data_IF_444109456474
#
_entry.id   IF_444109456474
#
_cell.length_a   1.000
_cell.length_b   1.000
_cell.length_c   1.000
_cell.angle_alpha   90.00
_cell.angle_beta   90.00
_cell.angle_gamma   90.00
#
_symmetry.space_group_name_H-M   'P 1'
#
loop_
_entity.id
_entity.type
_entity.pdbx_description
1 polymer ?
#
# COMPACT_ATOMS: atom_id res chain seq x y z
N UNK A 1 14.34 -6.46 22.72
CA UNK A 1 12.98 -7.01 23.19
C UNK A 1 12.87 -8.18 22.42
N UNK A 2 11.57 -8.83 22.38
CA UNK A 2 10.96 -9.83 21.62
C UNK A 2 9.68 -9.56 21.20
N UNK A 3 9.47 -9.37 19.79
CA UNK A 3 8.58 -8.54 19.21
C UNK A 3 7.38 -9.64 18.77
N UNK A 4 6.32 -9.40 18.79
CA UNK A 4 5.13 -10.42 17.84
C UNK A 4 4.37 -9.28 17.28
N UNK A 5 4.80 -9.67 15.96
CA UNK A 5 3.41 -9.14 14.87
C UNK A 5 2.58 -10.23 14.14
N UNK A 6 1.48 -9.69 14.70
CA UNK A 6 0.25 -10.32 13.86
C UNK A 6 0.15 -9.81 12.98
N UNK A 7 -0.22 -10.25 11.08
CA UNK A 7 -0.23 -10.49 9.84
C UNK A 7 -1.21 -11.26 9.17
N UNK A 8 -2.50 -11.50 9.99
CA UNK A 8 -3.54 -12.66 10.07
C UNK A 8 -3.50 -12.90 8.55
N UNK A 9 -4.08 -11.90 7.82
CA UNK A 9 -5.25 -12.42 7.07
C UNK A 9 -4.39 -12.29 5.46
N UNK A 10 -3.09 -12.30 5.67
CA UNK A 10 -2.29 -12.42 4.44
C UNK A 10 -0.75 -12.33 5.10
N UNK A 11 0.23 -13.50 3.87
CA UNK A 11 1.55 -13.32 4.20
C UNK A 11 2.07 -12.01 3.93
N UNK A 12 2.91 -11.67 4.55
CA UNK A 12 3.76 -10.25 4.20
C UNK A 12 4.94 -10.81 3.46
N UNK A 13 5.22 -12.09 3.75
CA UNK A 13 6.25 -13.07 2.77
C UNK A 13 5.99 -13.27 1.70
N UNK A 14 4.63 -13.87 0.86
CA UNK A 14 4.73 -14.29 -0.38
C UNK A 14 4.91 -13.09 -1.14
N UNK A 15 4.99 -13.37 -2.82
CA UNK A 15 4.72 -12.35 -4.10
C UNK A 15 3.76 -11.49 -3.88
N UNK A 16 4.72 -10.16 -3.96
CA UNK A 16 3.97 -8.91 -3.95
C UNK A 16 3.12 -8.54 -5.04
N UNK A 17 1.50 -9.03 -4.96
CA UNK A 17 0.75 -8.11 -6.31
C UNK A 17 -0.37 -9.40 -6.90
N UNK A 18 0.19 -10.87 -6.08
CA UNK A 18 -0.59 -12.31 -5.63
C UNK A 18 -1.73 -11.68 -4.46
N UNK A 19 -2.82 -12.11 -5.00
CA UNK A 19 -4.00 -12.16 -3.53
C UNK A 19 -3.95 -10.60 -3.44
N UNK A 20 -4.23 -10.98 -1.99
CA UNK A 20 -4.33 -9.76 -0.99
C UNK A 20 -3.11 -9.48 -0.96
N UNK A 21 -1.66 -9.55 -1.52
CA UNK A 21 -0.66 -9.32 -0.73
C UNK A 21 -0.63 -7.49 -1.67
N UNK A 22 0.22 -6.59 -0.84
CA UNK A 22 0.11 -5.56 -1.12
C UNK A 22 0.55 -4.35 -0.36
N UNK A 23 0.35 -3.05 -0.28
CA UNK A 23 0.85 -2.28 0.93
C UNK A 23 1.19 -2.56 2.10
N UNK A 24 0.19 -3.50 2.22
CA UNK A 24 0.30 -3.79 3.97
C UNK A 24 1.67 -5.28 4.05
N UNK A 25 1.63 -6.25 3.08
CA UNK A 25 2.68 -7.18 2.82
C UNK A 25 4.33 -6.43 2.99
N UNK A 26 4.32 -5.32 2.07
CA UNK A 26 5.56 -4.96 1.87
C UNK A 26 6.22 -3.61 3.27
N UNK A 27 4.99 -3.19 3.69
CA UNK A 27 5.45 -2.31 5.22
C UNK A 27 5.39 -3.75 6.43
N UNK A 28 4.79 -4.41 6.52
CA UNK A 28 5.27 -5.47 7.46
C UNK A 28 6.58 -6.10 7.53
N UNK A 29 6.92 -7.09 6.11
CA UNK A 29 8.32 -7.29 5.53
C UNK A 29 9.59 -6.16 5.89
N UNK A 30 9.32 -5.01 5.23
CA UNK A 30 10.13 -4.20 5.15
C UNK A 30 10.40 -3.85 6.86
N UNK A 31 9.52 -3.43 7.90
CA UNK A 31 9.63 -3.17 9.30
C UNK A 31 10.49 -4.54 10.10
N UNK A 32 9.72 -5.43 9.92
CA UNK A 32 10.17 -6.78 10.32
C UNK A 32 11.71 -7.11 9.56
N UNK A 33 12.36 -6.60 9.12
CA UNK A 33 13.31 -7.07 8.93
C UNK A 33 14.59 -6.11 9.32
N UNK A 34 13.92 -4.74 9.22
CA UNK A 34 15.01 -3.98 9.71
C UNK A 34 15.22 -3.65 11.52
N UNK A 35 14.00 -3.91 12.17
CA UNK A 35 13.60 -4.11 13.27
C UNK A 35 14.58 -5.79 13.68
N UNK A 36 14.44 -6.57 13.34
CA UNK A 36 15.39 -8.09 13.26
C UNK A 36 17.06 -7.58 13.53
N UNK A 37 17.58 -6.46 13.16
CA UNK A 37 18.74 -5.74 13.51
C UNK A 37 18.97 -5.89 14.57
N UNK A 38 18.16 -5.59 15.37
CA UNK A 38 18.42 -5.00 17.12
C UNK A 38 17.41 -5.89 17.92
N UNK A 39 16.28 -6.40 17.39
CA UNK A 39 15.41 -7.15 18.25
C UNK A 39 15.03 -8.20 17.33
N UNK A 40 14.53 -9.64 18.48
CA UNK A 40 13.91 -10.70 18.21
C UNK A 40 12.54 -10.23 17.48
N UNK A 41 12.44 -10.71 16.26
CA UNK A 41 10.77 -10.37 15.78
C UNK A 41 10.23 -11.77 15.31
N UNK A 42 9.13 -11.90 15.64
CA UNK A 42 8.16 -13.24 15.15
C UNK A 42 6.99 -12.61 14.37
N UNK A 43 7.09 -12.84 12.90
CA UNK A 43 5.77 -12.30 12.77
C UNK A 43 4.94 -13.71 12.04
N UNK A 44 3.50 -13.92 12.43
CA UNK A 44 2.44 -14.89 12.26
C UNK A 44 1.75 -14.38 11.21
N UNK A 45 0.88 -15.24 10.75
CA UNK A 45 0.07 -15.26 9.52
C UNK A 45 -0.93 -16.43 9.58
N UNK A 46 -2.06 -16.35 9.35
CA UNK A 46 -3.30 -17.37 9.25
C UNK A 46 -2.90 -18.48 7.62
N UNK A 47 -2.55 -17.14 6.87
CA UNK A 47 -2.04 -17.84 5.65
C UNK A 47 -1.44 -18.72 5.67
N UNK A 48 -1.75 -20.04 4.71
CA UNK A 48 -0.58 -20.75 4.50
C UNK A 48 0.37 -20.32 3.07
N UNK A 49 1.60 -20.83 4.09
CA UNK A 49 3.05 -19.75 3.79
C UNK A 49 4.28 -20.81 4.18
N UNK A 50 5.16 -20.87 3.48
CA UNK A 50 6.38 -21.48 3.98
C UNK A 50 7.08 -20.61 5.01
N UNK A 51 7.21 -21.01 6.42
CA UNK A 51 8.10 -20.57 7.51
C UNK A 51 9.09 -20.36 7.56
N UNK A 52 9.77 -19.80 7.93
CA UNK A 52 11.34 -19.29 7.79
C UNK A 52 11.93 -18.86 9.09
N UNK A 53 12.99 -19.22 9.11
CA UNK A 53 13.76 -18.31 10.25
C UNK A 53 15.29 -17.91 9.63
N UNK A 54 15.29 -16.46 10.08
CA UNK A 54 16.72 -15.91 9.38
C UNK A 54 17.20 -14.87 10.52
N UNK A 55 18.42 -15.29 11.23
CA UNK A 55 18.75 -15.02 12.67
C UNK A 55 17.51 -14.57 13.00
N UNK A 56 17.58 -12.79 13.38
CA UNK A 56 16.05 -12.57 14.51
C UNK A 56 15.02 -12.09 14.10
N UNK A 57 14.58 -12.75 12.88
CA UNK A 57 13.79 -13.10 12.21
C UNK A 57 12.83 -13.79 11.96
N UNK A 58 12.00 -14.03 12.38
CA UNK A 58 11.39 -15.31 12.57
C UNK A 58 9.26 -15.09 11.38
N UNK A 59 9.43 -15.95 10.63
CA UNK A 59 8.13 -16.11 10.41
C UNK A 59 7.57 -17.24 10.72
N UNK A 60 6.01 -17.26 10.99
CA UNK A 60 5.34 -18.52 11.06
C UNK A 60 4.11 -18.12 10.50
N UNK A 61 3.70 -18.98 9.87
CA UNK A 61 2.83 -19.54 8.99
C UNK A 61 1.72 -20.54 10.00
N UNK A 62 0.89 -20.56 10.28
CA UNK A 62 0.02 -21.41 10.74
C UNK A 62 -0.88 -22.26 9.61
N UNK A 63 -0.84 -22.06 8.68
CA UNK A 63 -1.91 -22.78 7.62
C UNK A 63 -3.24 -23.12 7.88
N UNK A 64 -3.36 -22.13 8.12
CA UNK A 64 -5.22 -22.31 8.82
C UNK A 64 -6.15 -22.18 7.48
N UNK A 65 -5.74 -20.81 6.49
CA UNK A 65 -6.63 -21.07 4.78
C UNK A 65 -5.56 -20.86 3.89
N UNK A 66 -6.21 -20.79 2.41
CA UNK A 66 -5.69 -20.53 1.23
C UNK A 66 -5.29 -19.47 1.22
N UNK A 67 -4.57 -18.92 0.40
CA UNK A 67 -4.43 -17.50 0.22
C UNK A 67 -4.89 -16.73 -0.76
N UNK A 68 -6.04 -17.30 -1.54
CA UNK A 68 -7.19 -17.29 -2.74
C UNK A 68 -8.44 -17.19 -1.82
N UNK A 69 -8.35 -17.42 -0.41
CA UNK A 69 -10.07 -17.13 0.07
C UNK A 69 -9.76 -15.70 0.26
N UNK A 70 -11.05 -15.01 -0.03
CA UNK A 70 -11.21 -13.46 0.22
C UNK A 70 -11.32 -13.19 1.84
N UNK A 71 -10.47 -11.81 2.27
CA UNK A 71 -10.42 -11.28 3.45
C UNK A 71 -11.66 -11.21 4.38
N UNK A 72 -12.92 -11.49 3.83
CA UNK A 72 -14.22 -10.91 4.64
C UNK A 72 -14.65 -12.98 4.92
N UNK A 73 -14.38 -13.80 4.39
CA UNK A 73 -14.59 -15.05 4.65
C UNK A 73 -13.55 -15.48 5.53
N UNK A 74 -12.57 -14.71 6.15
CA UNK A 74 -11.13 -15.22 7.03
C UNK A 74 -11.18 -14.98 8.37
N UNK A 75 -11.74 -14.22 8.67
CA UNK A 75 -13.12 -13.92 9.97
C UNK A 75 -13.75 -15.10 10.75
N UNK A 76 -14.11 -15.90 10.28
CA UNK A 76 -14.44 -17.56 11.14
C UNK A 76 -13.17 -18.20 11.56
N UNK A 77 -12.34 -17.65 11.49
CA UNK A 77 -11.13 -18.58 11.40
C UNK A 77 -10.15 -17.69 12.94
N UNK A 78 -10.91 -16.88 13.60
CA UNK A 78 -10.00 -15.78 14.19
C UNK A 78 -9.41 -16.61 15.55
N UNK A 79 -10.81 -17.11 16.41
CA UNK A 79 -10.48 -18.17 16.81
C UNK A 79 -9.79 -19.72 16.69
N UNK A 80 -9.42 -20.04 15.86
CA UNK A 80 -8.77 -21.48 15.41
C UNK A 80 -7.27 -20.84 15.10
N UNK A 81 -7.16 -19.45 14.39
CA UNK A 81 -5.75 -18.92 14.60
C UNK A 81 -4.86 -18.51 16.08
N UNK A 82 -5.82 -17.58 17.15
CA UNK A 82 -5.47 -17.72 18.59
C UNK A 82 -5.23 -19.07 19.31
N UNK A 83 -5.92 -19.70 19.14
CA UNK A 83 -5.74 -21.29 19.79
C UNK A 83 -4.20 -21.83 18.74
N UNK A 84 -4.28 -21.90 17.56
CA UNK A 84 -3.02 -22.10 16.98
C UNK A 84 -1.48 -21.61 17.45
N UNK A 85 -1.89 -20.20 17.62
CA UNK A 85 -0.85 -19.11 18.30
C UNK A 85 -0.52 -19.67 19.73
N UNK A 86 -1.66 -19.79 20.40
CA UNK A 86 -0.62 -20.34 21.81
C UNK A 86 -0.44 -21.86 21.77
N UNK A 87 -0.63 -22.81 21.02
CA UNK A 87 -0.06 -23.89 20.67
C UNK A 87 1.51 -23.50 20.50
N UNK A 88 1.91 -23.27 19.34
CA UNK A 88 2.83 -22.86 18.51
C UNK A 88 4.10 -21.95 19.26
N UNK A 89 3.32 -20.97 20.22
CA UNK A 89 4.04 -19.80 20.92
C UNK A 89 3.96 -19.65 22.42
N UNK A 90 4.86 -19.50 23.00
CA UNK A 90 4.67 -19.16 24.75
C UNK A 90 4.63 -17.22 24.60
N UNK A 91 3.59 -17.24 24.47
CA UNK A 91 3.08 -15.55 24.10
C UNK A 91 3.46 -14.55 25.40
N UNK A 92 4.18 -15.58 26.31
CA UNK A 92 4.23 -14.41 27.79
C UNK A 92 5.84 -14.28 27.77
N UNK A 93 6.85 -14.45 26.52
CA UNK A 93 8.05 -14.44 26.41
C UNK A 93 8.05 -13.01 25.24
N UNK A 94 6.98 -12.24 24.88
CA UNK A 94 6.56 -10.91 24.22
C UNK A 94 6.83 -10.12 25.15
N UNK A 95 7.78 -9.23 24.76
CA UNK A 95 7.38 -7.76 25.36
C UNK A 95 6.40 -6.79 24.63
N UNK A 96 5.93 -6.99 23.64
CA UNK A 96 5.12 -6.34 22.78
C UNK A 96 4.03 -6.67 21.39
N UNK A 97 3.18 -6.70 21.21
CA UNK A 97 2.18 -6.78 20.21
C UNK A 97 2.02 -5.82 19.06
N UNK A 98 2.92 -6.36 17.67
CA UNK A 98 2.20 -5.26 16.50
C UNK A 98 1.43 -6.08 15.94
N UNK A 99 -0.24 -5.14 15.57
CA UNK A 99 -1.23 -5.65 15.26
C UNK A 99 -1.58 -5.31 13.66
N UNK A 100 -1.73 -5.81 12.91
CA UNK A 100 -1.55 -5.39 11.15
C UNK A 100 -2.71 -5.68 10.82
N UNK A 101 -3.98 -4.75 10.79
CA UNK A 101 -5.52 -5.06 9.98
C UNK A 101 -6.03 -5.20 11.34
N UNK A 102 -7.54 -5.43 11.14
CA UNK A 102 -8.26 -4.74 12.27
C UNK A 102 -8.31 -6.70 12.34
N UNK A 103 -8.24 -7.63 11.74
CA UNK A 103 -8.55 -9.40 12.17
C UNK A 103 -7.53 -9.45 13.44
N UNK A 104 -6.43 -8.74 12.83
CA UNK A 104 -5.37 -9.31 13.84
C UNK A 104 -5.20 -8.45 14.70
N UNK A 105 -5.99 -6.92 14.90
CA UNK A 105 -6.44 -6.30 15.95
C UNK A 105 -7.13 -6.96 17.21
N UNK A 106 -8.51 -7.87 16.69
CA UNK A 106 -9.25 -8.16 17.24
C UNK A 106 -8.41 -9.52 17.82
N UNK A 107 -7.38 -10.43 17.67
CA UNK A 107 -6.63 -11.16 18.74
C UNK A 107 -5.47 -10.43 19.24
N UNK A 108 -4.93 -9.51 18.87
CA UNK A 108 -4.02 -9.07 20.21
C UNK A 108 -5.01 -8.27 20.98
N UNK A 109 -5.68 -7.83 20.92
CA UNK A 109 -6.74 -7.06 21.88
C UNK A 109 -6.55 -8.43 23.37
N UNK A 110 -7.40 -9.27 22.48
CA UNK A 110 -7.72 -10.57 23.51
C UNK A 110 -6.35 -10.90 24.00
N UNK A 111 -4.91 -11.30 23.37
CA UNK A 111 -4.09 -11.46 24.03
C UNK A 111 -3.89 -10.59 24.99
N UNK A 112 -3.38 -9.30 24.62
CA UNK A 112 -3.19 -7.80 25.54
C UNK A 112 -3.94 -7.98 26.43
N UNK A 113 -5.07 -8.50 27.42
CA UNK A 113 -6.10 -8.33 28.19
C UNK A 113 -5.55 -9.07 28.88
N UNK A 114 -5.49 -11.26 28.23
CA UNK A 114 -5.12 -11.83 29.08
C UNK A 114 -3.82 -11.73 29.82
N UNK A 115 -2.76 -11.64 29.19
CA UNK A 115 -1.16 -11.43 29.27
C UNK A 115 -0.90 -10.22 30.08
N UNK A 116 -1.36 -9.30 30.06
CA UNK A 116 -1.32 -7.57 30.36
C UNK A 116 0.31 -7.22 29.24
N UNK A 117 0.37 -7.81 28.06
CA UNK A 117 1.28 -7.43 27.18
C UNK A 117 0.58 -5.91 26.08
N UNK A 118 1.66 -5.27 26.53
CA UNK A 118 1.10 -3.59 25.16
C UNK A 118 1.30 -4.25 23.96
N UNK A 119 0.01 -3.67 23.20
CA UNK A 119 -0.08 -3.75 22.10
C UNK A 119 -0.47 -2.27 20.69
N UNK A 120 0.33 -2.55 19.85
CA UNK A 120 0.27 -1.37 19.05
C UNK A 120 -0.79 -1.97 17.70
N UNK A 121 -1.69 -0.94 17.25
CA UNK A 121 -2.62 -1.37 16.42
C UNK A 121 -1.91 -0.24 14.62
N UNK A 122 -1.79 -1.13 13.66
CA UNK A 122 -1.77 -0.44 12.06
C UNK A 122 -2.97 -0.68 11.44
N UNK A 123 -4.08 0.17 10.62
CA UNK A 123 -4.97 -0.18 10.07
C UNK A 123 -5.11 -0.73 9.12
N UNK A 124 -3.56 -0.12 7.69
CA UNK A 124 -3.32 -0.42 6.79
C UNK A 124 -4.41 0.41 5.84
N UNK A 125 -5.49 -0.15 5.89
CA UNK A 125 -6.86 -0.01 5.46
C UNK A 125 -8.22 0.08 6.37
N UNK A 126 -8.75 1.24 5.90
CA UNK A 126 -10.07 1.36 6.97
C UNK A 126 -11.56 1.46 6.49
N UNK A 127 -11.96 0.99 7.07
CA UNK A 127 -13.72 -0.09 6.59
C UNK A 127 -14.27 1.40 6.29
N UNK A 128 -14.70 2.51 6.84
CA UNK A 128 -15.23 3.77 6.31
C UNK A 128 -15.12 4.12 4.58
N UNK A 129 -13.48 3.45 3.93
CA UNK A 129 -13.77 3.95 2.55
C UNK A 129 -14.21 2.77 1.77
N UNK A 130 -14.73 1.42 2.32
CA UNK A 130 -15.45 0.32 1.70
C UNK A 130 -16.48 0.70 0.99
N UNK A 131 -16.69 0.38 -0.83
CA UNK A 131 -18.23 0.23 -0.88
C UNK A 131 -18.67 -0.05 -0.37
N UNK A 132 -20.39 0.79 0.02
CA UNK A 132 -21.11 0.30 0.85
C UNK A 132 -21.30 0.43 2.39
N UNK A 133 -20.25 1.14 2.73
CA UNK A 133 -19.90 1.41 4.21
C UNK A 133 -20.08 0.01 5.12
N UNK A 134 -18.99 -0.89 5.38
CA UNK A 134 -19.19 -2.39 6.32
C UNK A 134 -19.37 -1.29 7.23
N UNK A 135 -20.15 -1.66 7.99
CA UNK A 135 -20.12 -0.90 9.13
C UNK A 135 -19.90 -2.04 10.35
N UNK A 136 -19.93 -3.47 10.35
CA UNK A 136 -19.57 -3.99 11.36
C UNK A 136 -17.75 -3.91 11.15
N UNK A 137 -17.32 -4.06 10.38
CA UNK A 137 -15.66 -3.93 10.32
C UNK A 137 -15.57 -2.29 10.92
N UNK A 138 -16.07 -1.29 10.45
CA UNK A 138 -15.85 0.05 11.12
C UNK A 138 -16.15 0.23 12.65
N UNK A 139 -16.79 -0.90 13.29
CA UNK A 139 -17.06 -1.09 14.73
C UNK A 139 -16.03 -2.04 15.34
N UNK A 140 -15.77 -2.88 14.30
CA UNK A 140 -14.45 -3.58 14.75
C UNK A 140 -13.72 -2.87 15.37
N UNK A 141 -12.81 -2.24 13.66
CA UNK A 141 -11.87 -1.03 13.73
C UNK A 141 -12.06 -0.29 15.28
N UNK A 142 -13.05 0.52 15.44
CA UNK A 142 -13.22 1.33 17.08
C UNK A 142 -12.63 0.60 18.07
N UNK A 143 -13.22 -1.14 18.38
CA UNK A 143 -12.75 -1.32 19.54
C UNK A 143 -11.36 -1.70 19.49
N UNK A 144 -10.90 -2.56 18.33
CA UNK A 144 -9.55 -2.36 18.12
C UNK A 144 -8.98 -1.30 18.57
N UNK A 145 -8.93 -0.22 17.96
CA UNK A 145 -8.15 0.98 18.11
C UNK A 145 -8.72 1.70 19.81
N UNK A 146 -9.58 1.49 20.55
CA UNK A 146 -9.97 1.92 21.55
C UNK A 146 -9.02 0.92 22.62
N UNK A 147 -8.79 -0.16 22.37
CA UNK A 147 -8.23 -1.42 22.69
C UNK A 147 -6.44 -1.34 23.14
N UNK A 148 -6.28 -0.85 21.62
CA UNK A 148 -4.47 -1.09 21.62
C UNK A 148 -4.07 0.67 22.83
N UNK A 149 -2.65 0.11 22.96
CA UNK A 149 -1.90 0.71 23.66
C UNK A 149 -1.48 2.47 22.45
N UNK A 150 -1.59 2.62 21.38
CA UNK A 150 -1.18 3.15 20.73
C UNK A 150 -1.70 2.45 19.42
N UNK A 151 -1.93 3.61 18.42
CA UNK A 151 -2.28 3.54 16.73
C UNK A 151 -1.32 3.81 16.01
N UNK A 152 -0.78 3.53 14.78
CA UNK A 152 0.29 3.77 13.99
C UNK A 152 -0.92 4.57 12.58
N UNK A 153 -0.26 5.55 12.14
CA UNK A 153 -0.89 6.09 11.24
C UNK A 153 0.58 6.54 9.84
N UNK A 154 -0.19 6.07 8.74
CA UNK A 154 1.15 6.34 7.75
C UNK A 154 1.60 8.20 7.26
N UNK A 155 0.32 8.80 7.30
CA UNK A 155 0.16 9.78 6.93
C UNK A 155 -0.82 11.05 7.91
N UNK A 156 -0.60 12.39 8.02
CA UNK A 156 -1.66 13.48 8.63
C UNK A 156 -3.06 13.00 8.11
N UNK A 157 -3.53 12.90 6.40
CA UNK A 157 -4.98 12.51 6.41
C UNK A 157 -5.22 10.86 6.95
N UNK A 158 -4.46 10.14 7.34
CA UNK A 158 -4.76 8.94 7.86
C UNK A 158 -5.22 9.06 9.41
N UNK A 159 -4.27 10.67 10.18
CA UNK A 159 -4.25 10.93 11.20
C UNK A 159 -5.69 11.23 11.81
N UNK A 160 -5.92 12.25 10.62
CA UNK A 160 -7.00 13.04 10.80
C UNK A 160 -8.59 12.11 10.64
N UNK A 161 -8.39 11.13 9.83
CA UNK A 161 -9.28 10.24 9.79
C UNK A 161 -10.08 10.04 10.94
N UNK A 162 -8.67 9.23 11.52
CA UNK A 162 -8.62 8.18 12.83
C UNK A 162 -9.09 9.15 13.91
N UNK A 163 -8.88 10.10 14.03
CA UNK A 163 -9.55 11.11 14.77
C UNK A 163 -10.92 11.38 14.81
N UNK A 164 -10.84 11.88 13.49
CA UNK A 164 -12.52 12.14 13.39
C UNK A 164 -13.77 11.60 13.58
N UNK A 165 -12.88 9.72 12.49
CA UNK A 165 -14.46 9.05 12.08
C UNK A 165 -13.99 8.14 13.27
N UNK A 166 -13.18 7.46 13.61
CA UNK A 166 -13.09 6.56 14.77
C UNK A 166 -13.01 7.22 16.16
N UNK A 167 -12.51 8.21 16.00
CA UNK A 167 -12.79 9.10 17.78
C UNK A 167 -11.62 8.62 18.47
N UNK A 168 -10.45 8.59 17.93
CA UNK A 168 -9.73 8.50 18.89
C UNK A 168 -8.97 9.18 19.20
N UNK A 169 -8.21 9.49 20.20
CA UNK A 169 -7.30 10.17 21.00
C UNK A 169 -6.18 10.56 20.40
N UNK A 170 -5.78 12.29 19.79
CA UNK A 170 -4.24 12.11 18.95
C UNK A 170 -3.42 11.94 19.42
N UNK A 171 -3.45 12.17 21.07
CA UNK A 171 -2.44 11.70 22.16
C UNK A 171 -1.87 9.98 21.43
N UNK A 172 -3.13 9.04 21.63
CA UNK A 172 -2.93 7.70 21.29
C UNK A 172 -2.31 7.16 19.96
N UNK A 173 -2.19 8.60 18.97
CA UNK A 173 -1.49 8.25 17.63
C UNK A 173 -0.50 8.53 17.25
N UNK A 174 -0.02 7.57 16.51
CA UNK A 174 1.80 8.23 16.05
C UNK A 174 1.79 7.80 14.76
N UNK A 175 2.59 8.76 14.11
CA UNK A 175 2.53 9.02 12.79
C UNK A 175 4.00 7.92 12.22
N UNK A 176 4.05 7.10 11.40
CA UNK A 176 4.71 6.18 11.31
C UNK A 176 5.01 6.53 9.39
N UNK A 177 5.80 7.28 9.16
CA UNK A 177 5.25 7.25 7.46
C UNK A 177 6.41 5.89 7.06
N UNK A 178 5.88 5.29 6.16
CA UNK A 178 6.39 4.65 5.35
C UNK A 178 7.68 4.85 4.14
N UNK A 179 8.61 3.47 3.97
CA UNK A 179 9.65 4.50 3.49
C UNK A 179 9.78 3.42 1.90
N UNK A 180 10.54 3.32 0.90
CA UNK A 180 11.08 2.77 -0.30
C UNK A 180 12.39 2.13 -0.07
N UNK A 181 12.16 0.97 -0.62
CA UNK A 181 13.61 0.34 -0.89
C UNK A 181 14.30 0.91 -2.12
N UNK A 182 15.47 1.63 -1.57
CA UNK A 182 16.41 2.46 -2.72
C UNK A 182 17.15 1.34 -3.41
N UNK A 183 17.48 0.41 -2.54
CA UNK A 183 18.54 -0.61 -3.39
C UNK A 183 17.58 -1.07 -4.58
N UNK A 184 16.60 -1.76 -3.94
CA UNK A 184 15.83 -2.05 -5.08
C UNK A 184 15.22 -1.21 -5.88
N UNK A 185 14.58 -0.25 -5.99
CA UNK A 185 14.33 0.70 -6.78
C UNK A 185 15.35 1.86 -7.15
N UNK A 186 16.02 1.61 -7.50
CA UNK A 186 17.15 2.21 -8.11
C UNK A 186 17.18 2.61 -9.78
N UNK A 187 17.09 3.39 -10.24
CA UNK A 187 17.00 4.26 -11.39
C UNK A 187 17.85 3.70 -12.45
N UNK A 188 18.04 2.94 -13.15
CA UNK A 188 18.89 2.72 -14.31
C UNK A 188 18.83 4.07 -15.76
N UNK A 189 19.47 5.23 -15.05
CA UNK A 189 19.91 6.59 -16.03
C UNK A 189 20.55 6.25 -17.55
N UNK A 190 20.75 4.78 -17.98
CA UNK A 190 20.89 4.51 -19.31
C UNK A 190 19.41 4.26 -20.40
N UNK A 191 18.90 4.06 -19.56
CA UNK A 191 17.37 3.47 -20.42
C UNK A 191 16.43 4.82 -20.75
N UNK A 192 16.33 4.90 -21.80
CA UNK A 192 15.93 6.39 -22.47
C UNK A 192 14.12 6.02 -22.11
N UNK A 193 13.83 7.22 -22.01
CA UNK A 193 12.44 7.10 -21.33
C UNK A 193 11.60 6.80 -22.11
N UNK A 194 10.07 5.99 -22.42
CA UNK A 194 9.27 6.19 -23.75
C UNK A 194 8.14 6.66 -23.50
N UNK A 195 7.46 7.12 -24.17
CA UNK A 195 5.97 7.64 -24.19
C UNK A 195 4.54 6.82 -23.24
N UNK A 196 5.84 6.12 -22.06
CA UNK A 196 5.05 5.10 -21.29
C UNK A 196 4.36 5.36 -20.49
N UNK A 197 2.79 5.40 -20.07
CA UNK A 197 2.14 6.10 -18.99
C UNK A 197 2.32 4.35 -18.22
N UNK A 198 2.24 4.54 -16.78
CA UNK A 198 1.65 3.42 -15.66
C UNK A 198 0.37 3.66 -14.87
N UNK A 199 -0.18 2.39 -15.22
CA UNK A 199 -1.20 2.40 -13.86
C UNK A 199 -1.37 1.13 -13.20
N UNK A 200 -0.63 1.41 -11.85
CA UNK A 200 -0.13 0.28 -11.44
C UNK A 200 -0.98 -0.25 -9.91
N UNK A 201 -1.50 -1.00 -9.99
CA UNK A 201 -2.27 -1.48 -8.46
C UNK A 201 -3.21 -2.71 -8.70
N UNK A 202 -4.22 -3.55 -7.90
CA UNK A 202 -5.11 -4.68 -8.29
C UNK A 202 -6.17 -3.67 -8.71
N UNK A 203 -6.99 -4.68 -9.77
CA UNK A 203 -8.05 -4.05 -10.73
C UNK A 203 -9.09 -4.22 -9.56
N UNK A 204 -9.61 -2.96 -9.14
CA UNK A 204 -10.87 -2.88 -8.41
C UNK A 204 -11.43 -1.20 -8.78
N UNK A 205 -12.75 -1.33 -8.57
CA UNK A 205 -13.50 -0.29 -8.76
C UNK A 205 -12.77 0.94 -7.76
N UNK A 206 -12.67 0.90 -6.58
CA UNK A 206 -12.21 1.75 -5.52
C UNK A 206 -10.36 1.99 -6.13
N UNK A 207 -9.76 1.48 -7.14
CA UNK A 207 -8.29 2.16 -7.66
C UNK A 207 -8.68 2.94 -8.58
N UNK A 208 -9.49 3.01 -8.89
CA UNK A 208 -9.81 4.32 -10.28
C UNK A 208 -9.63 4.08 -11.48
N UNK A 209 -9.25 2.95 -12.26
CA UNK A 209 -8.93 2.38 -13.25
C UNK A 209 -9.91 3.25 -14.58
N UNK A 210 -10.81 3.33 -14.42
CA UNK A 210 -12.14 3.90 -15.46
C UNK A 210 -11.75 5.39 -15.69
N UNK A 211 -11.58 6.55 -14.33
CA UNK A 211 -10.96 7.58 -14.33
C UNK A 211 -9.60 7.80 -15.21
N UNK A 212 -8.63 6.42 -15.05
CA UNK A 212 -7.89 6.37 -16.06
C UNK A 212 -8.23 6.25 -17.33
N UNK A 213 -8.81 5.55 -17.93
CA UNK A 213 -9.02 5.12 -19.65
C UNK A 213 -10.09 6.57 -20.01
N UNK A 214 -11.10 7.55 -19.05
CA UNK A 214 -11.73 9.08 -19.21
C UNK A 214 -10.90 9.67 -19.39
N UNK A 215 -9.33 9.49 -18.67
CA UNK A 215 -8.67 10.78 -19.02
C UNK A 215 -7.66 10.66 -20.31
N UNK A 216 -7.47 9.31 -20.48
CA UNK A 216 -6.75 8.67 -21.72
C UNK A 216 -7.37 9.03 -23.17
N UNK A 217 -8.86 8.81 -22.85
CA UNK A 217 -9.83 8.76 -23.81
C UNK A 217 -10.31 10.22 -24.36
N UNK A 218 -9.80 11.76 -23.15
CA UNK A 218 -9.59 12.65 -23.38
C UNK A 218 -8.06 13.24 -24.07
N UNK A 219 -6.89 12.74 -23.54
CA UNK A 219 -5.91 12.89 -23.80
C UNK A 219 -5.55 12.62 -25.36
N UNK A 220 -5.71 11.61 -25.66
CA UNK A 220 -4.94 11.29 -27.34
C UNK A 220 -5.77 11.86 -28.23
N UNK A 221 -7.03 12.99 -27.96
CA UNK A 221 -7.49 14.21 -28.81
C UNK A 221 -6.46 15.33 -28.80
N UNK A 222 -5.35 15.31 -28.27
CA UNK A 222 -4.54 16.10 -28.00
C UNK A 222 -2.83 15.77 -28.55
N UNK A 223 -3.17 14.57 -27.79
CA UNK A 223 -1.29 13.68 -28.20
C UNK A 223 -1.45 12.27 -28.42
N UNK A 224 -1.32 12.03 -29.33
CA UNK A 224 -1.71 10.62 -29.72
C UNK A 224 -0.49 9.82 -29.93
N UNK A 225 0.94 10.31 -29.52
CA UNK A 225 2.37 8.95 -29.38
C UNK A 225 2.07 8.84 -27.62
N UNK A 226 1.40 8.59 -26.95
CA UNK A 226 1.50 7.57 -25.89
C UNK A 226 1.23 6.10 -25.66
N UNK A 227 1.79 5.36 -24.68
CA UNK A 227 0.80 4.14 -24.61
C UNK A 227 0.69 4.05 -23.05
N UNK A 228 -0.10 3.38 -22.54
CA UNK A 228 -0.76 2.90 -21.24
C UNK A 228 -0.42 1.50 -20.82
N UNK A 229 -0.12 1.02 -20.01
CA UNK A 229 -0.13 -0.43 -19.27
C UNK A 229 -0.35 -0.23 -17.96
N UNK A 230 -1.76 -0.91 -18.27
CA UNK A 230 -2.20 -1.71 -16.32
C UNK A 230 -1.40 -2.55 -16.02
N UNK A 231 -0.91 -2.73 -15.04
CA UNK A 231 -0.45 -3.73 -14.38
C UNK A 231 -1.00 -4.41 -12.78
N UNK A 232 -1.95 -5.29 -13.06
CA UNK A 232 -2.34 -5.57 -11.63
C UNK A 232 -3.13 -6.91 -12.11
N UNK A 233 -3.41 -7.66 -11.12
CA UNK A 233 -4.89 -9.07 -11.14
C UNK A 233 -6.29 -8.43 -10.50
N UNK A 234 -7.08 -8.71 -10.81
CA UNK A 234 -8.34 -8.77 -10.72
C UNK A 234 -8.30 -9.40 -8.78
N UNK A 235 -9.09 -8.61 -8.35
CA UNK A 235 -9.31 -8.86 -6.84
C UNK A 235 -10.14 -8.65 -6.13
N UNK A 236 -10.70 -8.85 -4.88
CA UNK A 236 -12.18 -9.02 -4.37
C UNK A 236 -13.34 -9.46 -5.38
N UNK A 237 -14.66 -9.68 -4.90
CA UNK A 237 -15.69 -10.63 -5.38
C UNK A 237 -16.11 -10.06 -7.13
N UNK A 238 -15.83 -8.43 -7.24
CA UNK A 238 -16.19 -7.92 -8.75
C UNK A 238 -15.17 -7.87 -9.49
N UNK A 239 -13.94 -8.02 -9.18
CA UNK A 239 -12.76 -7.68 -9.60
C UNK A 239 -12.47 -8.28 -11.17
N UNK A 240 -12.90 -9.58 -11.43
CA UNK A 240 -13.55 -10.09 -12.77
C UNK A 240 -14.16 -9.26 -13.62
N UNK A 241 -15.30 -9.19 -12.96
CA UNK A 241 -16.40 -8.33 -13.85
C UNK A 241 -15.82 -6.67 -14.02
N UNK A 242 -15.20 -6.34 -13.62
CA UNK A 242 -14.57 -4.92 -13.22
C UNK A 242 -13.43 -4.90 -14.40
N UNK A 243 -12.65 -5.87 -14.43
CA UNK A 243 -11.42 -5.96 -15.75
C UNK A 243 -12.38 -5.76 -17.02
N UNK A 244 -13.28 -7.10 -17.20
CA UNK A 244 -13.86 -7.65 -18.22
C UNK A 244 -14.60 -5.80 -18.59
N UNK A 245 -15.25 -5.10 -17.59
CA UNK A 245 -15.89 -3.63 -18.18
C UNK A 245 -14.89 -2.41 -18.38
N UNK A 246 -14.11 -2.66 -17.85
CA UNK A 246 -12.15 -1.64 -18.62
C UNK A 246 -12.15 -2.08 -19.70
N UNK A 247 -11.87 -3.38 -19.99
CA UNK A 247 -11.77 -4.08 -21.52
C UNK A 247 -12.72 -3.55 -22.47
N UNK A 248 -14.12 -3.39 -22.11
CA UNK A 248 -14.96 -3.15 -22.97
C UNK A 248 -14.90 -1.32 -23.16
N UNK A 249 -14.60 -0.75 -22.08
CA UNK A 249 -14.45 0.53 -22.14
C UNK A 249 -13.15 1.35 -23.05
N UNK A 250 -11.94 0.44 -23.24
CA UNK A 250 -11.02 0.69 -24.04
C UNK A 250 -11.71 0.38 -25.38
N UNK A 251 -12.83 -0.87 -26.19
CA UNK A 251 -12.89 -0.99 -27.08
C UNK A 251 -14.24 0.37 -27.12
N UNK A 252 -14.78 0.42 -26.74
CA UNK A 252 -15.92 1.73 -26.58
C UNK A 252 -14.89 3.40 -27.19
N UNK A 253 -13.42 3.48 -26.24
CA UNK A 253 -13.12 4.41 -26.40
C UNK A 253 -12.22 4.98 -27.56
N UNK A 254 -11.88 3.61 -28.39
CA UNK A 254 -10.87 3.44 -29.27
C UNK A 254 -10.22 3.34 -28.70
N UNK A 255 -9.47 2.63 -27.33
CA UNK A 255 -8.14 3.18 -26.97
C UNK A 255 -7.19 1.61 -27.25
N UNK A 256 -7.36 0.70 -28.20
CA UNK A 256 -7.24 -0.54 -28.20
C UNK A 256 -5.26 -0.58 -28.59
N UNK A 257 -5.08 0.47 -29.64
CA UNK A 257 -3.46 0.43 -29.60
C UNK A 257 -3.15 1.62 -28.43
N UNK A 258 -3.28 1.98 -27.66
CA UNK A 258 -3.03 2.68 -26.48
C UNK A 258 -3.04 2.02 -25.41
N UNK A 259 -3.79 1.32 -25.19
CA UNK A 259 -3.96 0.80 -23.71
C UNK A 259 -3.56 -1.14 -23.48
N UNK A 260 -2.96 -1.61 -22.73
CA UNK A 260 -2.23 -3.10 -22.54
C UNK A 260 -2.61 -3.46 -20.42
N UNK A 261 -3.92 -4.53 -20.75
CA UNK A 261 -3.42 -4.89 -19.42
C UNK A 261 -2.59 -5.98 -19.50
N UNK A 262 -1.98 -5.83 -18.22
CA UNK A 262 -0.44 -6.60 -17.66
C UNK A 262 -1.36 -7.65 -16.33
N UNK A 263 -1.16 -8.43 -15.91
CA UNK A 263 -1.63 -9.31 -14.64
C UNK A 263 -0.62 -8.89 -13.43
N UNK A 264 -0.61 -9.03 -13.00
CA UNK A 264 0.34 -8.78 -11.68
C UNK A 264 1.43 -9.58 -11.98
N UNK A 265 2.70 -8.69 -11.64
CA UNK A 265 4.27 -8.82 -12.02
C UNK A 265 4.77 -8.61 -10.38
N UNK A 266 5.99 -9.43 -11.28
CA UNK A 266 6.88 -9.10 -9.56
C UNK A 266 7.53 -7.87 -9.94
N UNK A 267 8.11 -7.33 -8.47
CA UNK A 267 8.72 -5.87 -8.37
C UNK A 267 9.91 -5.39 -9.39
N UNK A 268 10.65 -6.24 -10.07
CA UNK A 268 11.71 -6.28 -10.73
C UNK A 268 10.95 -6.09 -11.87
N UNK A 269 10.01 -6.73 -12.80
CA UNK A 269 9.42 -6.06 -13.94
C UNK A 269 8.58 -4.73 -13.94
N UNK A 270 8.11 -4.45 -12.68
CA UNK A 270 7.58 -3.00 -12.61
C UNK A 270 8.95 -2.14 -12.62
N UNK A 271 10.25 -2.43 -11.84
CA UNK A 271 11.17 -1.51 -12.06
C UNK A 271 11.61 -1.05 -13.56
N UNK A 272 11.29 -2.53 -14.23
CA UNK A 272 11.90 -2.93 -15.48
C UNK A 272 10.85 -1.53 -16.37
N UNK A 273 9.48 -1.68 -16.21
CA UNK A 273 8.87 -0.40 -16.62
C UNK A 273 8.56 0.63 -16.56
N UNK A 274 8.98 1.20 -14.89
CA UNK A 274 9.01 2.43 -14.78
C UNK A 274 10.34 2.88 -15.15
N UNK A 275 11.76 1.97 -14.95
CA UNK A 275 12.61 2.76 -15.92
C UNK A 275 12.53 3.03 -17.29
N UNK A 276 11.39 2.51 -17.71
CA UNK A 276 10.93 3.38 -19.68
C UNK A 276 10.25 4.48 -19.65
N UNK A 277 9.24 4.24 -18.13
CA UNK A 277 7.82 4.96 -18.64
C UNK A 277 8.27 6.70 -18.07
N UNK A 278 7.40 7.60 -18.49
CA UNK A 278 7.32 9.04 -18.71
C UNK A 278 6.49 9.07 -17.18
N UNK A 279 5.29 8.62 -16.61
CA UNK A 279 4.38 9.20 -15.75
C UNK A 279 3.47 7.86 -15.69
N UNK A 280 3.14 7.84 -14.00
CA UNK A 280 2.43 7.13 -13.40
C UNK A 280 1.27 7.49 -13.06
N UNK A 281 -0.14 6.82 -13.44
CA UNK A 281 -1.05 7.42 -13.39
C UNK A 281 -1.74 6.91 -12.12
N UNK A 282 -2.34 7.39 -11.11
CA UNK A 282 -3.07 6.75 -9.92
C UNK A 282 -4.10 6.81 -9.64
N UNK A 283 -4.78 6.77 -9.67
CA UNK A 283 -6.54 7.09 -9.34
C UNK A 283 -7.07 6.37 -8.34
N UNK A 284 -6.54 5.99 -7.37
CA UNK A 284 -6.93 5.59 -6.33
C UNK A 284 -8.12 6.51 -5.70
N UNK A 285 -9.15 6.60 -5.07
CA UNK A 285 -10.03 6.79 -4.70
C UNK A 285 -10.18 7.13 -3.39
N UNK A 286 -9.47 6.13 -2.50
CA UNK A 286 -9.00 6.42 -1.03
C UNK A 286 -7.30 5.92 -0.92
N UNK A 287 -6.22 6.94 -0.28
CA UNK A 287 -5.01 6.52 -0.35
C UNK A 287 -4.39 6.26 0.81
N UNK A 288 -4.03 5.70 2.01
CA UNK A 288 -3.74 5.97 3.37
C UNK A 288 -2.16 6.36 2.96
N UNK A 289 -1.83 5.59 2.41
CA UNK A 289 -0.47 6.26 2.06
C UNK A 289 0.16 6.76 0.43
N UNK A 290 0.04 5.60 -0.24
CA UNK A 290 0.18 5.45 -1.64
C UNK A 290 1.93 5.21 -1.87
N UNK A 291 2.19 3.66 -1.61
CA UNK A 291 3.74 3.82 -1.82
C UNK A 291 4.02 3.49 -3.29
N UNK A 292 2.73 3.31 -3.85
CA UNK A 292 3.23 3.10 -5.91
C UNK A 292 3.74 4.31 -6.07
N UNK A 293 3.28 5.51 -5.57
CA UNK A 293 3.31 6.87 -6.05
C UNK A 293 4.99 7.27 -5.40
N UNK A 294 5.30 6.59 -4.49
CA UNK A 294 6.78 7.11 -3.73
C UNK A 294 7.68 5.88 -4.80
N UNK A 295 7.46 5.11 -4.55
CA UNK A 295 8.46 4.60 -5.49
C UNK A 295 8.70 4.72 -7.16
N UNK A 296 7.46 5.16 -7.72
CA UNK A 296 7.55 5.70 -8.83
C UNK A 296 8.40 6.85 -8.89
N UNK A 297 8.17 7.71 -7.99
CA UNK A 297 9.00 9.31 -7.94
C UNK A 297 10.80 9.05 -7.46
N UNK A 298 10.58 7.65 -6.85
CA UNK A 298 12.42 7.20 -6.45
C UNK A 298 12.95 6.46 -7.70
N UNK A 299 12.04 6.14 -9.10
CA UNK A 299 12.41 5.72 -10.16
C UNK A 299 12.72 7.39 -10.84
N UNK A 300 12.03 8.22 -10.43
CA UNK A 300 12.09 9.70 -11.84
C UNK A 300 10.66 9.95 -12.42
N UNK A 301 9.94 8.90 -11.91
CA UNK A 301 8.73 9.26 -12.35
C UNK A 301 7.48 10.14 -12.11
N UNK A 302 7.30 11.20 -12.35
CA UNK A 302 6.10 12.10 -12.09
C UNK A 302 4.77 10.87 -11.80
N UNK A 303 3.71 11.54 -10.66
CA UNK A 303 2.56 10.92 -11.08
C UNK A 303 1.42 11.61 -11.48
N UNK A 304 0.79 11.17 -11.86
CA UNK A 304 -0.78 12.47 -12.20
C UNK A 304 -2.07 10.94 -11.27
N UNK A 305 -2.68 12.16 -10.29
CA UNK A 305 -3.40 11.31 -9.31
C UNK A 305 -4.44 12.30 -8.98
N UNK A 306 -5.68 11.78 -8.59
CA UNK A 306 -6.78 12.86 -8.03
C UNK A 306 -6.34 13.06 -6.38
N UNK A 307 -7.24 14.20 -6.16
CA UNK A 307 -7.11 14.94 -4.76
C UNK A 307 -7.47 14.30 -4.38
N UNK A 308 -7.21 13.01 -3.49
CA UNK A 308 -7.61 12.29 -2.57
C UNK A 308 -6.82 11.26 -1.54
N UNK A 309 -7.01 11.81 -0.02
CA UNK A 309 -6.08 10.87 0.35
C UNK A 309 -4.60 11.11 0.82
N UNK A 310 -3.82 10.86 1.49
CA UNK A 310 -2.64 10.89 1.23
C UNK A 310 -1.46 11.22 0.29
N UNK A 311 -2.25 11.26 -0.92
CA UNK A 311 -1.43 11.85 -2.18
C UNK A 311 -1.49 13.32 -2.42
N UNK A 312 -1.66 13.66 -1.47
CA UNK A 312 -1.70 15.48 -1.22
C UNK A 312 -0.89 16.06 -0.95
N UNK A 313 -0.57 14.92 0.27
CA UNK A 313 1.11 15.20 1.20
C UNK A 313 2.51 14.90 0.25
N UNK A 314 2.23 13.62 -1.10
CA UNK A 314 3.18 13.13 -1.93
C UNK A 314 3.76 14.46 -2.86
N UNK A 315 2.84 14.53 -3.80
CA UNK A 315 2.54 15.46 -4.89
C UNK A 315 2.19 16.51 -4.50
N UNK A 316 3.66 17.22 -5.41
CA UNK A 316 3.51 18.86 -5.54
C UNK A 316 3.19 18.81 -7.39
N UNK A 317 1.89 20.00 -7.49
CA UNK A 317 1.79 20.16 -8.94
C UNK A 317 3.02 20.92 -9.67
N UNK A 318 3.20 19.95 -10.84
CA UNK A 318 4.10 20.97 -11.37
C UNK A 318 5.69 20.36 -11.30
N UNK A 319 6.24 19.96 -10.48
CA UNK A 319 6.83 19.32 -9.11
C UNK A 319 7.26 17.85 -9.71
N UNK A 320 6.82 17.50 -9.27
CA UNK A 320 7.31 15.51 -8.96
C UNK A 320 5.93 14.76 -9.34
N UNK A 321 4.98 15.37 -9.88
CA UNK A 321 3.68 15.12 -10.82
C UNK A 321 2.66 16.50 -10.93
N UNK A 322 1.11 15.60 -10.76
CA UNK A 322 -0.11 16.61 -10.77
C UNK A 322 -1.07 15.97 -10.28
N UNK A 323 -2.02 16.96 -8.91
CA UNK A 323 -3.17 16.64 -8.27
C UNK A 323 -3.84 17.55 -9.21
N UNK A 324 -5.28 16.71 -9.34
CA UNK A 324 -6.45 17.72 -9.66
C UNK A 324 -7.87 16.58 -9.16
N UNK A 325 -8.99 17.47 -8.93
CA UNK A 325 -10.06 16.59 -8.92
C UNK A 325 -10.81 16.02 -9.73
N UNK A 326 -10.38 16.33 -10.98
CA UNK A 326 -10.65 15.56 -12.12
C UNK A 326 -9.63 15.45 -12.69
N UNK A 327 -9.23 14.43 -13.39
CA UNK A 327 -7.87 14.17 -14.58
C UNK A 327 -8.69 14.87 -16.18
N UNK A 328 -9.73 14.95 -16.26
CA UNK A 328 -9.90 15.49 -17.71
C UNK A 328 -9.96 17.06 -17.27
N UNK A 329 -9.02 17.97 -17.21
CA UNK A 329 -8.66 19.21 -16.80
C UNK A 329 -8.15 19.41 -18.12
N UNK A 330 -7.86 20.84 -18.30
CA UNK A 330 -6.87 21.78 -19.31
C UNK A 330 -5.50 21.41 -18.65
N UNK A 331 -5.38 21.93 -17.42
CA UNK A 331 -4.18 22.10 -16.92
C UNK A 331 -3.26 20.55 -16.78
N UNK A 332 -4.18 19.78 -16.22
CA UNK A 332 -3.59 18.06 -16.79
C UNK A 332 -3.61 18.12 -17.82
N UNK A 333 -3.94 18.04 -18.51
CA UNK A 333 -3.53 17.89 -20.39
C UNK A 333 -1.92 18.16 -20.58
N UNK A 334 -2.11 20.00 -19.91
CA UNK A 334 -1.05 20.57 -20.64
C UNK A 334 0.15 19.86 -19.38
N UNK A 335 0.25 19.69 -18.24
CA UNK A 335 1.22 19.30 -17.92
C UNK A 335 1.68 17.81 -18.28
N UNK A 336 1.14 16.75 -18.51
CA UNK A 336 1.23 15.34 -19.55
C UNK A 336 2.16 15.82 -20.83
N UNK A 337 1.56 16.73 -21.57
CA UNK A 337 1.71 16.95 -22.88
C UNK A 337 3.11 17.78 -22.94
N UNK A 338 3.82 18.81 -21.68
CA UNK A 338 5.25 19.19 -21.40
C UNK A 338 5.70 17.54 -21.04
N UNK A 339 5.74 17.47 -20.55
CA UNK A 339 6.16 15.87 -19.74
C UNK A 339 6.79 14.88 -21.35
N UNK A 340 5.78 14.98 -22.60
CA UNK A 340 5.78 13.78 -23.51
C UNK A 340 6.98 14.86 -24.36
N UNK A 341 6.98 16.34 -24.10
CA UNK A 341 7.09 16.96 -25.89
C UNK A 341 8.70 17.47 -25.07
N UNK A 342 8.80 18.36 -23.89
CA UNK A 342 9.80 19.36 -23.37
C UNK A 342 10.39 18.46 -22.40
N UNK A 343 12.11 18.05 -22.91
CA UNK A 343 12.91 17.22 -22.53
C UNK A 343 13.71 17.73 -21.17
N UNK A 344 13.66 18.90 -21.45
CA UNK A 344 14.25 19.75 -19.97
C UNK A 344 13.06 19.97 -18.69
N UNK A 345 11.79 20.53 -19.46
CA UNK A 345 11.21 20.28 -18.32
C UNK A 345 10.59 18.94 -18.02
N UNK A 346 10.92 17.79 -18.86
CA UNK A 346 10.80 16.31 -18.14
C UNK A 346 11.87 16.23 -17.16
N UNK A 347 13.57 16.39 -17.51
CA UNK A 347 14.39 16.57 -16.41
C UNK A 347 14.41 17.42 -15.52
N UNK A 348 13.86 18.56 -15.02
CA UNK A 348 13.45 19.25 -14.28
C UNK A 348 12.56 18.39 -12.78
N UNK A 349 11.63 18.38 -13.89
CA UNK A 349 10.32 16.97 -12.67
C UNK A 349 11.14 15.86 -12.37
N UNK A 350 11.72 14.97 -12.92
CA UNK A 350 12.30 13.93 -12.70
C UNK A 350 13.32 14.21 -11.58
N UNK A 351 14.38 15.66 -12.01
CA UNK A 351 15.38 15.48 -10.64
C UNK A 351 14.48 15.87 -9.30
N UNK A 352 13.64 16.54 -9.20
CA UNK A 352 12.57 16.98 -8.20
C UNK A 352 11.93 15.86 -7.43
N UNK A 353 11.78 14.83 -8.41
CA UNK A 353 11.18 13.64 -8.04
C UNK A 353 12.03 12.75 -7.02
N UNK A 354 13.52 12.71 -7.63
CA UNK A 354 14.30 11.94 -7.22
C UNK A 354 14.68 12.82 -5.65
N UNK A 355 14.87 14.06 -5.58
CA UNK A 355 14.71 14.64 -4.12
C UNK A 355 14.02 14.37 -3.14
N UNK A 356 12.40 15.07 -3.51
CA UNK A 356 11.49 14.45 -2.81
C UNK A 356 11.33 13.43 -2.39
N UNK A 357 11.45 12.31 -2.88
CA UNK A 357 11.65 11.05 -2.42
C UNK A 357 12.57 10.37 -1.40
N UNK A 358 13.84 11.17 -1.49
CA UNK A 358 14.90 10.63 -0.45
C UNK A 358 14.47 10.56 0.79
N UNK A 359 13.12 11.56 1.32
CA UNK A 359 13.22 11.67 2.76
C UNK A 359 12.05 10.15 3.05
N UNK A 360 11.84 9.41 2.19
CA UNK A 360 11.36 8.37 2.59
C UNK A 360 11.92 7.07 2.85
N UNK A 361 12.24 6.72 4.05
CA UNK A 361 13.39 5.47 4.39
C UNK A 361 12.45 4.87 5.60
N UNK A 362 12.59 3.33 5.33
CA UNK A 362 12.23 2.65 6.09
C UNK A 362 12.97 2.26 7.25
N UNK A 363 14.27 2.86 7.27
CA UNK A 363 15.00 2.94 8.29
C UNK A 363 14.73 3.61 9.36
N UNK A 364 14.38 5.29 8.39
CA UNK A 364 13.08 6.26 9.60
C UNK A 364 12.15 5.81 10.33
N UNK A 365 11.60 5.10 9.73
CA UNK A 365 10.08 4.39 9.66
C UNK A 365 9.75 3.60 11.22
N UNK A 366 11.46 2.88 11.24
CA UNK A 366 11.36 1.50 12.03
C UNK A 366 12.54 2.30 13.36
N UNK A 367 13.11 3.19 12.94
CA UNK A 367 13.84 4.14 13.99
C UNK A 367 12.56 4.67 14.86
N UNK A 368 11.64 5.20 13.92
CA UNK A 368 10.45 5.85 15.12
C UNK A 368 9.72 4.88 15.46
N UNK A 369 9.39 3.83 15.06
CA UNK A 369 8.64 2.85 15.65
C UNK A 369 9.38 2.17 16.77
N UNK A 370 10.56 1.77 16.89
CA UNK A 370 11.51 1.39 17.77
C UNK A 370 10.94 2.02 19.14
N UNK A 371 11.62 3.50 18.56
CA UNK A 371 11.15 4.54 20.17
C UNK A 371 9.57 3.95 20.82
N UNK A 372 8.78 4.11 19.69
CA UNK A 372 7.73 3.84 20.54
C UNK A 372 7.15 2.70 20.83
N UNK A 373 7.64 1.78 20.62
CA UNK A 373 7.63 0.08 21.16
C UNK A 373 8.67 0.12 22.72
N UNK A 374 9.55 1.18 22.83
CA UNK A 374 10.38 1.48 24.07
C UNK A 374 9.48 2.24 24.97
N UNK A 375 8.88 2.95 24.21
CA UNK A 375 7.99 4.29 25.33
C UNK A 375 6.41 3.29 25.97
N UNK A 376 6.30 1.48 25.73
CA UNK A 376 5.21 1.33 26.08
C UNK A 376 5.71 0.16 26.94
N UNK A 377 7.12 -0.63 26.75
CA UNK A 377 7.88 -1.17 27.72
C UNK A 377 8.90 -0.82 28.69
#
# INVERSE_FOLDING_TARGET
>A
MNILQLAFHTSPFNEVGKNDGGGMSIYVQQISRHLSYNHNVTVVTGEKAKSFKDKNLEFISLNIFEPELNVEDKEVYLQEFKNKLEESLDLKNFDIIHAHYWLSGLVAKEISNELTIPFIFTSHSLGVFLDGYNKERVDCEKIVMASSDLVTASSVFETMLITDTYKVDENKIRKITPGVDRELFSPDLSVKKENIFLSIGRIQEQKGQLETLEFLNNFKKIENDFKCIFIGGPSGKYGNEYLDNLKQTVEDFNLDKHVKFLDSLPQTKIIELLNKSKLLIHTSQFETFGLVAIEANTMGVPVLTTNNGSLMEIIENNKNGYLSEKLIDGNVNNFVKNLLNDEEKFKEVTNYCFEKSKKYSWIKATDNLDSIYRSLI
#
